data_IF_263659699533
#
_entry.id   IF_263659699533
#
_cell.length_a   1.000
_cell.length_b   1.000
_cell.length_c   1.000
_cell.angle_alpha   90.00
_cell.angle_beta   90.00
_cell.angle_gamma   90.00
#
_symmetry.space_group_name_H-M   'P 1'
#
loop_
_entity.id
_entity.type
_entity.pdbx_description
1 polymer ?
#
# COMPACT_ATOMS: atom_id res chain seq x y z
N UNK A 1 -1.10 -9.25 1.21
CA UNK A 1 -0.07 -8.83 0.48
C UNK A 1 0.94 -8.32 1.41
N UNK A 2 1.65 -6.93 1.80
CA UNK A 2 2.67 -6.76 2.23
C UNK A 2 2.21 -6.45 3.85
N UNK A 3 2.62 -6.89 4.62
CA UNK A 3 2.43 -6.28 6.20
C UNK A 3 3.28 -5.21 6.10
N UNK A 4 2.67 -4.35 6.12
CA UNK A 4 2.89 -2.83 6.65
C UNK A 4 2.08 -2.33 7.89
N UNK A 5 2.28 -1.55 8.74
CA UNK A 5 1.15 -1.04 9.62
C UNK A 5 0.49 0.62 8.82
N UNK A 6 -0.53 0.65 8.76
CA UNK A 6 -1.17 2.03 8.53
C UNK A 6 -1.55 3.07 9.47
N UNK A 7 -1.13 2.62 10.09
CA UNK A 7 -1.12 3.69 11.15
C UNK A 7 -0.53 5.00 11.40
N UNK A 8 1.05 4.65 10.50
CA UNK A 8 2.01 5.23 10.93
C UNK A 8 2.23 6.21 9.13
N UNK A 9 0.98 5.97 8.64
CA UNK A 9 0.85 6.48 6.93
C UNK A 9 -0.55 7.22 6.31
N UNK A 10 -0.68 7.91 5.51
CA UNK A 10 -1.61 8.05 5.14
C UNK A 10 -2.29 7.44 3.79
N UNK A 11 -3.01 7.21 3.64
CA UNK A 11 -3.78 6.53 2.32
C UNK A 11 -4.02 7.58 0.98
N UNK A 12 -3.25 6.88 -0.17
CA UNK A 12 -2.98 7.86 -1.39
C UNK A 12 -4.29 7.79 -2.30
N UNK A 13 -4.68 6.31 -2.56
CA UNK A 13 -5.73 5.74 -3.16
C UNK A 13 -6.43 4.51 -2.87
N UNK A 14 -7.43 4.28 -2.30
CA UNK A 14 -8.43 2.77 -1.81
C UNK A 14 -9.38 2.54 -2.86
N UNK A 15 -9.56 1.43 -3.34
CA UNK A 15 -10.37 0.19 -3.87
C UNK A 15 -10.91 -0.41 -2.89
N UNK A 16 -12.45 -0.19 -3.28
CA UNK A 16 -13.20 -1.25 -2.07
C UNK A 16 -13.52 -2.80 -3.22
N UNK A 17 -13.35 -3.53 -3.57
CA UNK A 17 -14.18 -4.76 -4.16
C UNK A 17 -15.19 -5.32 -3.30
N UNK A 18 -16.04 -5.16 -3.41
CA UNK A 18 -17.65 -5.96 -2.65
C UNK A 18 -17.79 -6.92 -3.30
N UNK A 19 -18.10 -8.24 -3.24
CA UNK A 19 -18.39 -9.55 -3.41
C UNK A 19 -19.88 -10.53 -3.09
N UNK A 20 -20.72 -10.39 -3.48
CA UNK A 20 -21.98 -11.69 -3.02
C UNK A 20 -23.10 -10.20 -2.86
N UNK A 21 -23.90 -10.85 -1.96
CA UNK A 21 -25.14 -9.70 -1.43
C UNK A 21 -25.16 -8.74 -0.85
N UNK A 22 -24.62 -7.44 -1.51
CA UNK A 22 -24.26 -5.79 -0.96
C UNK A 22 -25.27 -5.23 -1.90
N UNK A 23 -25.27 -4.27 -0.52
CA UNK A 23 -26.15 -3.37 -1.36
C UNK A 23 -25.31 -1.76 -1.44
N UNK A 24 -25.53 -1.10 -2.48
CA UNK A 24 -24.82 0.04 -2.73
C UNK A 24 -24.98 0.96 -1.92
N UNK A 25 -26.15 1.12 -0.98
CA UNK A 25 -26.64 1.98 -0.22
C UNK A 25 -25.76 1.97 1.51
N UNK A 26 -25.44 0.61 1.24
CA UNK A 26 -24.56 0.16 2.76
C UNK A 26 -22.81 0.16 3.02
N UNK A 27 -23.01 0.14 1.41
CA UNK A 27 -21.30 0.70 0.96
C UNK A 27 -20.86 2.15 1.16
N UNK A 28 -22.09 3.35 0.88
CA UNK A 28 -21.92 4.56 0.53
C UNK A 28 -22.01 4.11 2.12
N UNK A 29 -22.80 4.21 3.52
CA UNK A 29 -22.76 4.43 4.84
C UNK A 29 -21.38 3.66 5.28
N UNK A 30 -21.12 2.98 4.59
CA UNK A 30 -19.47 2.51 5.55
C UNK A 30 -18.57 3.53 4.69
N UNK A 31 -18.23 3.53 3.94
CA UNK A 31 -17.20 5.09 3.15
C UNK A 31 -17.46 6.59 3.71
N UNK A 32 -18.99 6.89 4.41
CA UNK A 32 -19.27 8.06 5.30
C UNK A 32 -18.45 7.75 6.69
N UNK A 33 -18.93 6.69 7.11
CA UNK A 33 -18.22 6.31 8.37
C UNK A 33 -16.83 6.17 8.45
N UNK A 34 -16.11 5.65 7.34
CA UNK A 34 -14.86 5.72 7.36
C UNK A 34 -14.08 7.44 7.18
N UNK A 35 -14.35 7.97 6.50
CA UNK A 35 -13.82 9.59 6.25
C UNK A 35 -14.09 10.32 7.43
N UNK A 36 -15.44 9.56 8.35
CA UNK A 36 -15.78 11.07 9.77
C UNK A 36 -14.23 10.19 10.33
N UNK A 37 -14.09 9.31 10.56
CA UNK A 37 -12.92 8.34 11.56
C UNK A 37 -11.71 9.29 10.99
N UNK A 38 -11.40 10.17 11.97
CA UNK A 38 -9.80 10.65 12.25
C UNK A 38 -9.02 9.91 12.19
N UNK A 39 -8.95 8.62 12.75
CA UNK A 39 -7.56 7.73 12.73
C UNK A 39 -7.02 7.47 11.37
N UNK A 40 -8.22 7.15 10.40
CA UNK A 40 -8.02 6.83 9.09
C UNK A 40 -7.47 7.93 8.41
N UNK A 41 -6.22 8.52 7.93
CA UNK A 41 -6.17 9.97 7.03
C UNK A 41 -5.88 9.40 5.46
N UNK A 42 -6.44 10.38 4.74
CA UNK A 42 -6.49 10.12 3.39
C UNK A 42 -5.41 11.48 2.85
N UNK A 43 -4.39 11.16 1.98
CA UNK A 43 -3.73 12.16 1.34
C UNK A 43 -4.43 12.70 0.26
N UNK A 44 -5.47 13.63 0.70
CA UNK A 44 -5.68 14.55 -0.69
C UNK A 44 -6.60 13.33 -1.85
N UNK A 45 -7.64 12.67 -1.58
CA UNK A 45 -7.78 11.58 -2.86
C UNK A 45 -9.22 12.77 -3.49
N UNK A 46 -8.60 12.78 -4.52
CA UNK A 46 -10.53 14.14 -5.09
C UNK A 46 -11.25 13.14 -5.37
N UNK A 47 -10.85 11.77 -5.79
CA UNK A 47 -11.53 10.68 -6.26
C UNK A 47 -12.29 9.90 -5.19
N UNK A 48 -11.84 10.30 -3.86
CA UNK A 48 -12.28 9.16 -2.90
C UNK A 48 -12.20 7.91 -2.87
N UNK A 49 -12.83 6.83 -2.43
CA UNK A 49 -12.74 5.68 -2.85
C UNK A 49 -13.64 5.22 -3.88
N UNK A 50 -12.71 4.47 -4.35
CA UNK A 50 -13.34 3.83 -5.77
C UNK A 50 -14.08 2.69 -5.32
N UNK A 51 -15.16 2.13 -5.94
CA UNK A 51 -15.82 1.11 -5.49
C UNK A 51 -16.60 -0.04 -6.24
N UNK A 52 -16.37 -1.17 -6.23
CA UNK A 52 -16.82 -2.60 -7.19
C UNK A 52 -17.36 -3.15 -6.71
N UNK A 53 -18.42 -3.80 -6.75
CA UNK A 53 -19.28 -4.25 -6.60
C UNK A 53 -19.83 -5.42 -7.35
N UNK A 54 -19.34 -6.99 -6.99
CA UNK A 54 -19.43 -8.27 -7.91
C UNK A 54 -20.99 -8.93 -7.40
N UNK A 55 -22.03 -9.32 -7.53
CA UNK A 55 -23.21 -9.59 -6.97
C UNK A 55 -22.93 -10.82 -7.25
N UNK A 56 -22.11 -11.53 -7.83
CA UNK A 56 -21.78 -12.90 -7.51
C UNK A 56 -20.94 -13.58 -5.98
N UNK A 57 -21.56 -14.00 -4.86
CA UNK A 57 -20.69 -14.74 -3.74
C UNK A 57 -18.92 -15.28 -4.39
N UNK A 58 -18.38 -15.28 -3.68
CA UNK A 58 -16.85 -15.85 -3.61
C UNK A 58 -16.81 -17.35 -3.96
N UNK A 59 -16.35 -17.49 -4.92
CA UNK A 59 -16.00 -19.22 -5.08
C UNK A 59 -14.75 -19.25 -4.67
N UNK A 60 -15.32 -20.79 -4.13
CA UNK A 60 -14.18 -21.78 -3.39
C UNK A 60 -13.89 -23.12 -4.18
N UNK A 61 -12.69 -23.45 -4.07
CA UNK A 61 -11.80 -24.77 -4.70
C UNK A 61 -12.67 -25.52 -3.37
N UNK A 62 -13.73 -26.50 -4.29
CA UNK A 62 -13.86 -27.92 -3.53
C UNK A 62 -12.41 -28.50 -2.65
N UNK A 63 -13.13 -28.61 -1.34
CA UNK A 63 -12.11 -29.80 -0.59
C UNK A 63 -10.76 -28.67 -0.17
N UNK A 64 -10.50 -27.22 -0.34
CA UNK A 64 -9.55 -26.30 -0.63
C UNK A 64 -9.94 -25.82 1.32
N UNK A 65 -9.12 -24.86 2.02
CA UNK A 65 -9.32 -24.53 3.33
C UNK A 65 -10.35 -23.47 3.88
N UNK A 66 -10.53 -22.88 2.53
CA UNK A 66 -11.20 -21.66 2.61
C UNK A 66 -13.03 -21.77 2.81
N UNK A 67 -13.29 -21.10 3.86
CA UNK A 67 -14.53 -21.32 3.98
C UNK A 67 -15.58 -20.19 2.99
N UNK A 68 -16.56 -20.86 2.45
CA UNK A 68 -17.78 -20.14 1.58
C UNK A 68 -18.35 -19.86 2.41
N UNK A 69 -18.36 -18.45 2.24
CA UNK A 69 -18.92 -17.09 2.61
C UNK A 69 -19.92 -16.61 1.67
N UNK A 70 -21.02 -15.95 2.28
CA UNK A 70 -21.90 -15.54 1.29
C UNK A 70 -21.53 -13.75 0.83
N UNK A 71 -20.36 -13.37 1.72
CA UNK A 71 -20.54 -11.89 1.51
C UNK A 71 -18.67 -11.57 1.46
N UNK A 72 -17.90 -10.63 1.00
CA UNK A 72 -16.67 -10.89 1.15
C UNK A 72 -16.17 -8.88 0.84
N UNK A 73 -15.29 -9.07 1.16
CA UNK A 73 -14.94 -7.27 0.81
C UNK A 73 -13.06 -7.98 0.80
N UNK A 74 -12.50 -7.08 -0.11
CA UNK A 74 -11.33 -6.51 -0.52
C UNK A 74 -10.83 -4.99 -0.34
N UNK A 75 -9.95 -4.91 0.20
CA UNK A 75 -9.32 -3.32 0.32
C UNK A 75 -7.74 -3.43 -0.38
N UNK A 76 -7.65 -2.76 -1.45
CA UNK A 76 -6.49 -2.66 -2.28
C UNK A 76 -6.30 -0.76 -2.16
N UNK A 77 -5.03 -0.76 -1.35
CA UNK A 77 -4.99 0.75 -1.28
C UNK A 77 -3.10 0.99 -1.48
N UNK A 78 -3.32 2.31 -2.04
CA UNK A 78 -1.75 2.64 -2.08
C UNK A 78 -1.35 3.40 -0.44
N UNK A 79 -0.36 3.15 0.12
CA UNK A 79 -0.21 3.81 1.47
C UNK A 79 1.30 4.63 1.28
N UNK A 80 2.19 5.05 1.86
CA UNK A 80 3.90 5.15 1.92
C UNK A 80 3.79 4.20 3.29
N UNK A 81 3.40 3.81 3.74
CA UNK A 81 4.02 2.84 4.38
C UNK A 81 4.47 1.60 4.33
N UNK A 82 4.58 1.45 2.84
CA UNK A 82 5.26 0.30 2.28
C UNK A 82 6.49 1.06 1.65
N UNK A 83 7.13 2.04 2.19
CA UNK A 83 7.89 2.65 1.91
C UNK A 83 9.33 1.95 3.24
N UNK A 84 8.60 1.00 4.36
CA UNK A 84 9.14 0.60 5.83
C UNK A 84 9.64 -0.90 5.01
N UNK A 85 8.95 -1.44 4.26
CA UNK A 85 9.28 -2.72 3.29
C UNK A 85 10.02 -3.00 3.05
N UNK A 86 10.24 -1.67 1.85
CA UNK A 86 11.23 -1.18 1.04
C UNK A 86 12.64 -1.31 1.40
N UNK A 87 12.90 -0.38 2.62
CA UNK A 87 13.73 0.12 3.58
C UNK A 87 14.48 -1.33 3.64
N UNK A 88 13.99 -1.95 4.76
CA UNK A 88 13.86 -3.08 5.02
C UNK A 88 14.60 -4.18 3.95
N UNK A 89 13.89 -4.42 2.99
CA UNK A 89 14.67 -5.08 2.38
C UNK A 89 16.27 -4.36 1.55
N UNK A 90 16.37 -3.16 1.21
CA UNK A 90 17.02 -2.35 0.40
C UNK A 90 18.26 -2.87 1.96
N UNK A 91 18.42 -2.48 3.27
CA UNK A 91 19.23 -2.87 3.89
C UNK A 91 19.68 -4.57 4.13
N UNK A 92 18.52 -5.29 3.59
CA UNK A 92 19.70 -6.61 4.21
C UNK A 92 20.14 -6.62 2.43
N UNK A 93 19.58 -6.28 2.00
CA UNK A 93 20.45 -6.71 0.17
C UNK A 93 21.61 -5.59 0.14
N UNK A 94 22.18 -4.26 0.92
CA UNK A 94 23.28 -3.81 0.85
C UNK A 94 24.31 -4.93 2.09
N UNK A 95 23.61 -4.98 2.77
CA UNK A 95 24.78 -6.36 3.75
C UNK A 95 24.96 -7.25 3.00
N UNK A 96 24.34 -8.26 2.05
CA UNK A 96 24.76 -9.10 1.36
C UNK A 96 25.87 -8.64 0.47
N UNK A 97 25.51 -7.51 -0.21
CA UNK A 97 26.41 -7.12 -1.16
C UNK A 97 27.43 -6.52 -1.22
N UNK A 98 27.57 -5.72 0.59
CA UNK A 98 28.54 -5.10 0.85
C UNK A 98 29.98 -6.38 1.25
N UNK A 99 29.39 -7.69 1.91
CA UNK A 99 29.68 -9.03 2.05
C UNK A 99 30.25 -9.59 0.84
N UNK A 100 30.31 -9.23 -0.19
CA UNK A 100 29.79 -10.26 -1.35
C UNK A 100 29.31 -11.45 -1.52
N UNK A 101 28.29 -11.50 -0.92
CA UNK A 101 27.96 -13.03 -0.78
C UNK A 101 27.03 -13.64 -1.94
N UNK A 102 27.53 -14.45 -2.88
CA UNK A 102 26.77 -15.05 -3.90
C UNK A 102 26.88 -14.02 -5.33
N UNK A 103 27.92 -13.00 -5.32
CA UNK A 103 28.04 -11.85 -6.15
C UNK A 103 28.55 -12.40 -7.34
N UNK A 104 29.69 -13.62 -7.24
CA UNK A 104 30.30 -14.52 -8.11
C UNK A 104 29.50 -14.70 -9.54
N UNK A 105 27.98 -15.32 -9.01
CA UNK A 105 27.52 -16.26 -10.15
C UNK A 105 27.22 -15.17 -10.29
N UNK A 106 26.49 -13.89 -10.35
CA UNK A 106 25.58 -13.01 -11.24
C UNK A 106 26.71 -12.32 -11.89
N UNK A 107 28.13 -12.27 -11.44
CA UNK A 107 29.04 -11.58 -12.44
C UNK A 107 29.14 -12.37 -13.60
N UNK A 108 29.26 -13.64 -13.32
CA UNK A 108 30.13 -14.43 -14.39
C UNK A 108 28.53 -14.84 -15.05
N UNK A 109 27.74 -14.42 -15.35
CA UNK A 109 26.59 -14.06 -16.09
C UNK A 109 26.65 -12.18 -16.55
N UNK A 110 27.18 -12.06 -16.58
CA UNK A 110 27.49 -10.00 -17.23
C UNK A 110 27.10 -9.44 -16.41
N UNK A 111 26.02 -9.84 -15.01
CA UNK A 111 25.66 -8.83 -13.89
C UNK A 111 26.22 -7.66 -13.27
N UNK A 112 27.09 -7.37 -13.70
CA UNK A 112 28.20 -6.58 -12.71
C UNK A 112 27.91 -5.61 -12.11
N UNK A 113 27.30 -4.49 -12.99
CA UNK A 113 27.03 -3.21 -13.17
C UNK A 113 25.07 -2.96 -12.26
N UNK A 114 24.39 -4.36 -12.49
CA UNK A 114 23.11 -4.23 -12.07
C UNK A 114 23.01 -3.86 -10.45
N UNK A 115 23.89 -4.72 -9.50
CA UNK A 115 23.74 -4.56 -8.31
C UNK A 115 24.05 -2.88 -7.74
N UNK A 116 24.84 -2.48 -8.76
CA UNK A 116 24.69 -0.64 -7.81
C UNK A 116 23.38 0.16 -8.35
N UNK A 117 23.25 -0.26 -9.39
CA UNK A 117 22.10 0.51 -10.43
C UNK A 117 20.87 -0.07 -9.22
N UNK A 118 20.72 -1.47 -8.57
CA UNK A 118 19.00 -1.79 -8.41
C UNK A 118 19.69 -0.66 -6.53
N UNK A 119 20.50 -0.52 -6.18
CA UNK A 119 21.23 -0.06 -4.68
C UNK A 119 19.87 1.62 -5.05
N UNK A 120 20.87 2.02 -5.86
CA UNK A 120 20.19 3.45 -6.67
C UNK A 120 18.66 3.49 -6.36
N UNK A 121 18.03 2.47 -7.24
CA UNK A 121 16.82 2.65 -7.55
C UNK A 121 16.11 2.56 -6.38
N UNK A 122 16.77 1.55 -5.98
CA UNK A 122 15.54 1.44 -4.14
C UNK A 122 15.85 2.40 -3.47
N UNK A 123 16.53 3.28 -3.45
CA UNK A 123 17.12 4.85 -2.48
C UNK A 123 16.25 5.69 -2.82
N UNK A 124 16.05 5.48 -4.72
CA UNK A 124 15.53 6.83 -5.18
C UNK A 124 14.08 6.66 -4.30
N UNK A 125 13.26 5.23 -4.69
CA UNK A 125 12.02 4.84 -4.74
C UNK A 125 11.44 5.08 -3.15
N UNK A 126 12.51 5.05 -2.10
CA UNK A 126 12.06 4.92 -0.58
C UNK A 126 12.07 6.74 -0.50
N UNK A 127 12.88 7.40 -0.94
CA UNK A 127 12.82 8.67 -0.84
C UNK A 127 11.77 9.08 -1.40
N UNK A 128 11.25 8.68 -2.89
CA UNK A 128 10.21 9.58 -3.60
C UNK A 128 8.73 9.07 -2.56
N UNK A 129 8.40 7.85 -2.02
CA UNK A 129 7.34 7.89 -0.76
C UNK A 129 7.49 8.53 0.24
N UNK A 130 9.12 8.92 0.77
CA UNK A 130 9.11 9.84 1.90
C UNK A 130 8.53 11.54 1.32
N UNK A 131 8.77 11.65 0.14
CA UNK A 131 8.54 13.16 -0.38
C UNK A 131 6.90 13.14 0.01
N UNK A 132 6.10 12.20 -0.83
CA UNK A 132 4.77 12.30 -0.73
C UNK A 132 4.09 12.45 0.25
N UNK A 133 4.81 11.36 1.61
CA UNK A 133 4.57 11.51 3.14
C UNK A 133 4.53 12.92 3.81
N UNK A 134 5.57 13.96 3.61
CA UNK A 134 5.88 14.66 4.26
C UNK A 134 5.12 16.02 3.57
N UNK A 135 5.28 16.25 2.35
CA UNK A 135 4.30 16.98 1.53
C UNK A 135 2.47 17.11 2.11
N UNK A 136 2.17 15.73 2.65
CA UNK A 136 0.76 15.28 3.41
C UNK A 136 0.71 16.81 4.52
N UNK A 137 1.93 16.40 5.54
CA UNK A 137 2.17 16.68 6.67
C UNK A 137 2.32 18.71 6.86
N UNK A 138 2.53 19.38 5.29
CA UNK A 138 2.61 20.27 5.66
C UNK A 138 1.18 20.78 5.25
N UNK A 139 0.40 20.51 4.03
CA UNK A 139 -0.92 20.82 3.68
C UNK A 139 -1.60 20.76 4.86
N UNK A 140 -1.62 19.76 5.43
CA UNK A 140 -2.85 20.03 6.78
C UNK A 140 -2.55 21.04 8.06
N UNK A 141 -0.99 21.28 8.26
CA UNK A 141 -0.56 22.39 8.98
C UNK A 141 -1.01 23.68 8.59
N UNK A 142 -1.32 23.24 6.97
CA UNK A 142 -1.74 25.02 6.77
C UNK A 142 -3.45 24.98 6.78
N UNK A 143 -4.28 24.00 6.12
CA UNK A 143 -5.27 24.14 6.67
C UNK A 143 -5.94 24.31 7.87
N UNK A 144 -5.76 23.98 8.89
CA UNK A 144 -5.58 24.16 10.35
C UNK A 144 -5.32 25.37 10.76
N UNK A 145 -4.67 26.09 10.10
CA UNK A 145 -4.60 27.60 10.22
C UNK A 145 -5.33 28.42 9.43
N UNK A 146 -5.59 28.23 8.85
CA UNK A 146 -6.84 28.82 8.04
C UNK A 146 -8.24 28.70 8.24
N UNK A 147 -8.46 27.92 9.16
CA UNK A 147 -9.79 27.30 10.36
C UNK A 147 -10.20 28.45 11.06
N UNK A 148 -8.71 29.04 12.11
CA UNK A 148 -8.36 29.84 13.11
C UNK A 148 -8.97 31.58 12.51
#
# INVERSE_FOLDING_TARGET
MVKCDPHHSKYMACCLLYCGDVVPKDVSAAIATIRTKRTIQCVDCPTGFKVSINYQPPTVVPGGDVAKVQRAVCMLSNTPAIAEAWAGLGHEFNLMYAKHVSVHWYVGEGMEGAFSEICEDMAALEKDYEEVAADSVEREGEEEREEY
#
